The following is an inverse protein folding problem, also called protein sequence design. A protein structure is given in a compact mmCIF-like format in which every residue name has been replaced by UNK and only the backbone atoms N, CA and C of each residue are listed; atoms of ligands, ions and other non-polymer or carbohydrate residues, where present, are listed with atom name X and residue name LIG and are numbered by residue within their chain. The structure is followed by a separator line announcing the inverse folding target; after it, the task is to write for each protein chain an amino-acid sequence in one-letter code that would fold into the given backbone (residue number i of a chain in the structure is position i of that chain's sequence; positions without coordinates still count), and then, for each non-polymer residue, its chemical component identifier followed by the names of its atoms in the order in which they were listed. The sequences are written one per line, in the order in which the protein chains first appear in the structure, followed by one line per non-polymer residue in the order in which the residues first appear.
data_IF_952438102498
#
_entry.id   IF_952438102498
#
_cell.length_a   1.000
_cell.length_b   1.000
_cell.length_c   1.000
_cell.angle_alpha   90.00
_cell.angle_beta   90.00
_cell.angle_gamma   90.00
#
_symmetry.space_group_name_H-M   'P 1'
#
loop_
_entity.id
_entity.type
_entity.pdbx_description
1 polymer ?
#
# COMPACT_ATOMS: atom_id res chain seq x y z
N UNK A 1 7.26 -19.38 3.52
CA UNK A 1 7.46 -18.09 2.59
C UNK A 1 8.50 -17.16 2.88
N UNK A 2 7.86 -16.04 4.23
CA UNK A 2 8.26 -15.06 4.80
C UNK A 2 9.72 -15.05 4.72
N UNK A 3 10.20 -15.84 5.63
CA UNK A 3 11.59 -16.26 5.38
C UNK A 3 12.45 -16.33 4.13
N UNK A 4 11.92 -17.21 3.33
CA UNK A 4 12.86 -17.20 1.92
C UNK A 4 12.56 -16.18 1.05
N UNK A 5 11.11 -15.40 1.41
CA UNK A 5 11.13 -14.12 0.15
C UNK A 5 12.37 -12.87 0.98
N UNK A 6 12.67 -12.48 2.56
CA UNK A 6 13.27 -11.91 3.03
C UNK A 6 14.59 -12.25 2.75
N UNK A 7 15.06 -13.09 2.88
CA UNK A 7 16.61 -14.12 2.45
C UNK A 7 16.67 -13.40 0.90
N UNK A 8 15.54 -13.82 0.10
CA UNK A 8 16.06 -13.51 -1.35
C UNK A 8 16.55 -11.74 -1.87
N UNK A 9 15.26 -10.95 -0.82
CA UNK A 9 15.53 -9.64 -0.87
C UNK A 9 16.84 -9.26 -0.93
N UNK A 10 17.70 -9.97 -0.01
CA UNK A 10 19.00 -9.59 0.31
C UNK A 10 20.15 -10.14 -0.38
N UNK A 11 19.77 -10.85 -1.77
CA UNK A 11 20.40 -12.03 -2.07
C UNK A 11 21.88 -11.43 -2.87
N UNK A 12 22.09 -9.86 -3.31
CA UNK A 12 22.72 -9.09 -3.86
C UNK A 12 23.56 -8.63 -2.47
N UNK A 13 23.79 -8.84 -1.62
CA UNK A 13 24.55 -8.06 -0.52
C UNK A 13 23.56 -6.83 0.19
N UNK A 14 22.55 -6.53 -0.83
CA UNK A 14 22.48 -5.48 0.21
C UNK A 14 20.90 -5.96 0.15
N UNK A 15 19.82 -5.42 1.35
CA UNK A 15 18.21 -5.42 1.32
C UNK A 15 17.37 -4.52 0.33
N UNK A 16 16.78 -5.22 -0.49
CA UNK A 16 15.89 -4.36 -1.51
C UNK A 16 14.64 -5.04 -2.05
N UNK A 17 14.06 -4.51 -2.81
CA UNK A 17 12.48 -4.36 -3.36
C UNK A 17 12.40 -5.76 -4.15
N UNK A 18 11.47 -6.63 -3.53
CA UNK A 18 11.33 -8.15 -4.37
C UNK A 18 10.80 -7.78 -5.95
N UNK A 19 10.06 -6.30 -6.04
CA UNK A 19 9.45 -6.18 -6.90
C UNK A 19 9.79 -5.08 -7.78
N UNK A 20 9.65 -4.98 -9.41
CA UNK A 20 10.48 -3.87 -10.20
C UNK A 20 9.30 -3.43 -10.68
N UNK A 21 9.35 -2.30 -10.93
CA UNK A 21 8.30 -1.24 -12.26
C UNK A 21 9.00 -0.36 -12.91
N UNK A 22 8.97 -0.49 -13.87
CA UNK A 22 8.94 0.56 -15.39
C UNK A 22 7.94 0.30 -16.15
N UNK A 23 8.33 1.47 -17.05
CA UNK A 23 7.82 1.85 -18.07
C UNK A 23 8.57 1.57 -19.26
N UNK A 24 7.42 0.66 -19.91
CA UNK A 24 8.06 -0.16 -21.40
C UNK A 24 8.11 1.04 -22.57
N UNK A 25 8.95 0.64 -23.97
CA UNK A 25 9.06 1.11 -25.40
C UNK A 25 7.46 1.94 -25.71
N UNK A 26 6.37 1.26 -25.00
CA UNK A 26 4.93 2.18 -25.50
C UNK A 26 4.35 2.93 -24.49
N UNK A 27 5.46 3.14 -23.23
CA UNK A 27 4.42 4.01 -22.40
C UNK A 27 3.59 3.27 -21.58
N UNK A 28 3.62 2.28 -21.37
CA UNK A 28 3.04 1.21 -20.38
C UNK A 28 3.79 0.85 -18.83
N UNK A 29 3.05 1.09 -18.19
CA UNK A 29 3.64 0.46 -16.43
C UNK A 29 3.57 -0.67 -16.49
N UNK A 30 5.05 -1.44 -16.48
CA UNK A 30 5.36 -2.54 -16.20
C UNK A 30 5.66 -2.85 -14.72
N UNK A 31 4.74 -4.30 -14.19
CA UNK A 31 5.76 -4.99 -12.67
C UNK A 31 6.21 -5.86 -13.02
N UNK A 32 7.10 -6.46 -12.33
CA UNK A 32 7.38 -7.84 -12.11
C UNK A 32 7.86 -8.13 -11.01
N UNK A 33 7.94 -9.56 -10.21
CA UNK A 33 7.85 -9.47 -9.00
C UNK A 33 9.27 -11.18 -9.10
N UNK A 34 10.09 -11.72 -8.25
CA UNK A 34 10.63 -12.67 -8.02
C UNK A 34 10.74 -13.19 -7.10
N UNK A 35 10.14 -14.63 -6.40
CA UNK A 35 10.67 -14.19 -5.21
C UNK A 35 10.36 -16.33 -4.58
N UNK A 36 11.09 -16.99 -3.91
CA UNK A 36 10.68 -18.33 -3.64
C UNK A 36 9.38 -18.27 -3.11
N UNK A 37 8.71 -19.27 -3.65
CA UNK A 37 7.60 -19.60 -3.21
C UNK A 37 7.30 -21.43 -2.67
N UNK A 38 7.58 -21.64 -1.55
CA UNK A 38 7.33 -22.83 -1.27
C UNK A 38 6.06 -23.17 -0.81
N UNK A 39 5.14 -23.52 -1.40
CA UNK A 39 3.87 -23.96 -1.19
C UNK A 39 3.29 -25.12 -1.66
N UNK A 40 2.27 -25.34 -0.97
CA UNK A 40 1.65 -27.06 -1.67
C UNK A 40 0.01 -27.33 -1.36
N UNK A 41 -0.01 -27.99 -2.53
CA UNK A 41 -1.78 -28.41 -2.53
C UNK A 41 -2.09 -29.77 -1.59
N UNK A 42 -0.69 -30.62 -1.74
CA UNK A 42 -1.08 -31.58 -1.42
C UNK A 42 -0.69 -31.86 0.57
N UNK A 43 -1.24 -32.03 1.26
CA UNK A 43 -0.73 -32.73 2.69
C UNK A 43 -0.59 -31.33 3.61
N UNK A 44 -0.42 -31.91 5.11
CA UNK A 44 -0.58 -30.69 6.09
C UNK A 44 -1.93 -29.85 6.48
N UNK A 45 -2.06 -28.77 6.66
CA UNK A 45 -3.18 -28.10 6.76
C UNK A 45 -4.29 -28.20 5.74
N UNK A 46 -3.52 -27.89 4.52
CA UNK A 46 -4.71 -27.76 3.02
C UNK A 46 -5.08 -28.94 2.90
N UNK A 47 -5.05 -30.16 3.60
CA UNK A 47 -5.42 -31.82 3.65
C UNK A 47 -6.82 -31.67 4.77
N UNK A 48 -6.85 -31.42 6.24
CA UNK A 48 -7.11 -31.02 6.88
C UNK A 48 -7.73 -30.16 7.35
N UNK A 49 -7.95 -29.08 6.52
CA UNK A 49 -8.45 -27.67 7.31
C UNK A 49 -10.16 -27.84 5.84
N UNK A 50 -11.22 -27.60 6.53
CA UNK A 50 -12.29 -28.11 5.47
C UNK A 50 -11.88 -26.17 5.29
N UNK A 51 -11.84 -25.07 5.60
CA UNK A 51 -11.77 -23.87 4.36
C UNK A 51 -10.69 -23.76 3.81
N UNK A 52 -9.43 -24.75 4.16
CA UNK A 52 -8.32 -24.21 3.19
C UNK A 52 -8.91 -25.07 2.05
N UNK A 53 -9.56 -26.47 2.29
CA UNK A 53 -9.63 -27.34 1.04
C UNK A 53 -10.63 -26.41 0.34
N UNK A 54 -11.50 -26.03 0.59
CA UNK A 54 -12.66 -25.40 -0.12
C UNK A 54 -12.23 -23.84 -0.76
N UNK A 55 -10.68 -23.44 -0.22
CA UNK A 55 -9.62 -22.33 -1.09
C UNK A 55 -9.37 -22.97 -1.96
N UNK A 56 -8.74 -23.84 -1.92
CA UNK A 56 -8.04 -24.35 -3.59
C UNK A 56 -9.15 -25.28 -4.23
N UNK A 57 -10.09 -25.56 -3.86
CA UNK A 57 -11.43 -25.48 -4.52
C UNK A 57 -11.87 -25.21 -5.74
N UNK A 58 -12.04 -23.62 -4.98
CA UNK A 58 -12.55 -22.41 -5.90
C UNK A 58 -11.26 -21.93 -6.22
N UNK A 59 -10.26 -22.01 -6.30
CA UNK A 59 -9.19 -21.66 -6.86
C UNK A 59 -9.07 -22.62 -8.43
N UNK A 60 -9.30 -23.74 -8.08
CA UNK A 60 -9.45 -24.90 -9.12
C UNK A 60 -7.83 -25.13 -9.58
N UNK A 61 -6.94 -24.82 -9.07
CA UNK A 61 -5.53 -25.17 -9.77
C UNK A 61 -5.27 -26.57 -9.64
N UNK A 62 -4.25 -26.85 -10.43
CA UNK A 62 -4.01 -28.04 -10.46
C UNK A 62 -2.58 -28.80 -10.11
N UNK A 63 -1.53 -27.68 -9.85
CA UNK A 63 -0.58 -28.01 -9.61
C UNK A 63 -0.07 -26.56 -8.11
N UNK A 64 0.98 -27.34 -7.20
CA UNK A 64 1.79 -26.00 -6.62
C UNK A 64 2.36 -25.13 -6.86
N UNK A 65 2.57 -25.34 -8.38
CA UNK A 65 3.38 -23.86 -9.47
C UNK A 65 2.40 -22.98 -9.69
N UNK A 66 0.73 -23.77 -9.88
CA UNK A 66 -0.17 -22.47 -9.92
C UNK A 66 -0.67 -21.51 -9.19
N UNK A 67 -0.30 -22.55 -7.77
CA UNK A 67 -0.58 -21.79 -6.90
C UNK A 67 0.41 -20.99 -6.45
N UNK A 68 1.82 -21.12 -6.60
CA UNK A 68 2.96 -20.31 -6.40
C UNK A 68 2.18 -19.16 -7.08
N UNK A 69 2.36 -19.18 -8.23
CA UNK A 69 2.00 -18.18 -9.28
C UNK A 69 0.88 -16.91 -9.27
N UNK A 70 -0.41 -18.43 -8.52
CA UNK A 70 -1.46 -16.97 -8.12
C UNK A 70 -0.74 -16.02 -6.98
N UNK A 71 -0.33 -16.75 -6.07
CA UNK A 71 0.52 -16.27 -4.86
C UNK A 71 0.96 -14.67 -5.29
N UNK A 72 1.90 -14.96 -6.17
CA UNK A 72 3.19 -13.84 -6.40
C UNK A 72 2.70 -12.79 -6.76
N UNK A 73 1.36 -13.41 -8.10
CA UNK A 73 0.23 -12.28 -8.90
C UNK A 73 -0.77 -11.74 -7.66
N UNK A 74 -0.71 -12.02 -7.08
CA UNK A 74 -1.45 -11.15 -5.58
C UNK A 74 -0.58 -10.25 -5.09
N UNK A 75 0.65 -10.81 -4.64
CA UNK A 75 1.41 -10.24 -4.43
C UNK A 75 1.99 -8.92 -5.05
N UNK A 76 2.09 -8.87 -6.11
CA UNK A 76 2.05 -8.32 -7.29
C UNK A 76 0.81 -7.20 -7.04
N UNK A 77 -0.03 -7.34 -7.55
CA UNK A 77 -0.95 -6.86 -7.02
C UNK A 77 -1.24 -5.69 -6.43
N UNK A 78 -1.55 -6.27 -4.67
CA UNK A 78 -1.09 -5.82 -3.70
C UNK A 78 0.12 -4.58 -3.28
N UNK A 79 1.04 -4.53 -4.38
CA UNK A 79 2.15 -4.11 -4.08
C UNK A 79 1.93 -2.63 -5.29
N UNK A 80 1.20 -2.88 -6.32
CA UNK A 80 0.47 -1.84 -7.14
C UNK A 80 -0.44 -1.14 -6.31
N UNK A 81 -1.21 -1.69 -5.56
CA UNK A 81 -2.22 -0.64 -5.11
C UNK A 81 -1.78 -0.18 -3.93
N UNK A 82 -0.72 -0.29 -3.38
CA UNK A 82 0.44 0.21 -2.51
C UNK A 82 0.82 1.60 -2.70
N UNK A 83 1.85 0.91 -4.27
CA UNK A 83 2.22 2.42 -4.60
C UNK A 83 1.23 3.45 -5.11
N UNK A 84 0.20 2.59 -5.97
CA UNK A 84 -1.12 4.25 -6.52
C UNK A 84 -1.84 4.27 -5.46
N UNK A 85 -1.80 4.04 -4.41
CA UNK A 85 -2.04 4.63 -3.00
C UNK A 85 -1.59 5.78 -2.56
N UNK A 86 -0.49 5.30 -2.51
CA UNK A 86 0.63 6.28 -1.93
C UNK A 86 1.27 7.47 -2.89
N UNK A 87 1.08 7.12 -4.08
CA UNK A 87 1.48 7.99 -4.92
C UNK A 87 0.29 9.37 -5.53
N UNK A 88 -0.96 8.74 -5.65
CA UNK A 88 -2.18 9.31 -5.72
C UNK A 88 -2.72 10.95 -4.97
N UNK A 89 -3.00 11.55 -5.12
CA UNK A 89 -2.87 12.93 -4.06
C UNK A 89 -4.51 12.68 -3.67
N UNK A 90 -4.90 11.71 -3.58
CA UNK A 90 -6.24 11.46 -2.82
C UNK A 90 -5.98 11.20 -1.09
N UNK A 91 -4.92 10.48 -0.91
CA UNK A 91 -4.34 9.85 0.65
C UNK A 91 -3.61 11.37 0.68
N UNK A 92 -2.93 11.95 0.22
CA UNK A 92 -2.26 13.14 0.38
C UNK A 92 -3.26 14.11 0.46
N UNK A 93 -3.97 14.51 -0.15
CA UNK A 93 -5.47 15.47 0.39
C UNK A 93 -5.75 14.96 1.26
N UNK A 94 -6.16 13.99 1.88
CA UNK A 94 -6.80 13.18 3.23
C UNK A 94 -5.89 13.98 4.59
N UNK A 95 -4.87 13.24 3.89
CA UNK A 95 -3.63 13.58 5.22
C UNK A 95 -3.52 14.81 5.34
N UNK A 96 -3.49 16.18 4.19
CA UNK A 96 -3.56 17.76 4.42
C UNK A 96 -4.57 17.85 4.91
N UNK A 97 -5.70 17.48 4.76
CA UNK A 97 -7.15 18.09 5.51
C UNK A 97 -6.66 17.79 6.94
N UNK A 98 -6.50 16.48 7.20
CA UNK A 98 -6.01 16.39 8.87
C UNK A 98 -5.26 17.07 9.29
N UNK A 99 -3.97 17.64 8.92
CA UNK A 99 -3.11 18.08 8.75
C UNK A 99 -3.06 19.60 9.30
N UNK A 100 -4.13 20.24 8.09
CA UNK A 100 -4.58 21.45 8.71
C UNK A 100 -5.36 21.46 9.55
N UNK A 101 -6.26 20.88 9.99
CA UNK A 101 -6.86 20.66 11.14
C UNK A 101 -5.90 20.57 12.69
N UNK A 102 -4.78 19.76 12.53
CA UNK A 102 -4.04 19.88 13.58
C UNK A 102 -3.46 21.21 13.63
N UNK A 103 -2.71 21.89 12.90
CA UNK A 103 -2.41 23.30 12.61
C UNK A 103 -3.21 24.52 13.35
N UNK A 104 -4.70 23.77 12.78
CA UNK A 104 -5.38 25.26 13.29
C UNK A 104 -6.06 24.75 14.77
N UNK A 105 -5.99 23.51 15.46
CA UNK A 105 -6.14 23.68 16.87
C UNK A 105 -5.31 23.82 17.03
N UNK A 106 -3.75 23.31 16.91
CA UNK A 106 -2.33 24.15 17.60
C UNK A 106 -2.28 25.47 17.48
N UNK A 107 -3.14 26.23 17.06
CA UNK A 107 -2.96 27.77 16.36
C UNK A 107 -3.87 28.42 18.14
N UNK A 108 -5.02 27.45 17.88
CA UNK A 108 -5.77 27.90 19.20
C UNK A 108 -7.32 27.70 18.29
N UNK A 109 -7.23 27.18 17.85
CA UNK A 109 -8.96 27.65 16.62
C UNK A 109 -9.74 26.30 17.58
N UNK A 110 -11.23 26.45 17.89
CA UNK A 110 -11.84 25.92 18.58
C UNK A 110 -13.29 25.88 18.02
N UNK A 111 -14.19 24.15 17.80
CA UNK A 111 -15.15 24.65 17.87
C UNK A 111 -15.87 24.34 15.99
N UNK A 112 -16.38 25.45 15.63
CA UNK A 112 -16.52 25.10 14.00
C UNK A 112 -15.44 26.23 13.24
N UNK A 113 -14.34 26.93 13.80
CA UNK A 113 -13.73 27.78 13.44
C UNK A 113 -12.39 26.82 13.28
N UNK A 114 -11.92 25.51 13.86
CA UNK A 114 -10.90 24.36 12.96
C UNK A 114 -11.14 24.07 11.79
N UNK A 115 -12.53 23.51 11.31
CA UNK A 115 -12.81 23.20 9.86
C UNK A 115 -12.67 24.31 8.77
N UNK A 116 -13.35 25.64 9.21
CA UNK A 116 -13.11 26.96 8.56
C UNK A 116 -11.67 27.21 8.35
N UNK A 117 -10.98 27.63 9.25
CA UNK A 117 -9.32 27.94 8.90
C UNK A 117 -8.56 26.71 8.39
N UNK A 118 -8.68 25.71 8.78
CA UNK A 118 -7.93 24.22 8.27
C UNK A 118 -8.56 24.19 6.66
N UNK A 119 -9.98 24.34 5.95
CA UNK A 119 -9.88 24.29 4.68
C UNK A 119 -9.95 25.42 4.00
N UNK A 120 -9.15 27.11 4.21
CA UNK A 120 -9.05 28.21 4.27
C UNK A 120 -7.26 27.72 3.88
N UNK A 121 -6.61 27.48 4.68
CA UNK A 121 -5.34 26.77 4.66
C UNK A 121 -4.78 26.11 3.66
N UNK A 122 -6.14 25.05 3.72
CA UNK A 122 -6.21 23.57 2.21
C UNK A 122 -6.27 24.60 1.19
N UNK A 123 -6.82 25.26 0.94
CA UNK A 123 -7.13 26.36 -0.29
C UNK A 123 -6.42 27.21 -0.94
N UNK A 124 -5.25 27.75 0.25
CA UNK A 124 -4.59 28.65 -0.05
C UNK A 124 -3.10 27.65 -0.20
N UNK A 125 -3.12 26.92 -0.10
CA UNK A 125 -1.89 25.77 -0.28
C UNK A 125 -0.70 25.99 0.68
N UNK A 126 -1.06 27.21 1.82
CA UNK A 126 -0.41 27.84 3.43
C UNK A 126 -0.30 27.03 4.32
N UNK A 127 -0.46 25.91 4.67
CA UNK A 127 -0.44 24.91 6.22
C UNK A 127 0.71 24.85 7.13
N UNK A 128 0.46 26.51 7.64
CA UNK A 128 1.61 26.89 9.02
C UNK A 128 0.49 27.57 10.00
N UNK A 129 0.88 27.47 10.89
CA UNK A 129 0.40 27.69 12.01
C UNK A 129 0.66 29.75 12.07
N UNK A 130 1.75 30.24 11.87
CA UNK A 130 1.48 31.65 11.29
C UNK A 130 0.04 32.12 10.64
N UNK A 131 0.21 30.98 9.43
CA UNK A 131 -1.20 32.11 8.90
C UNK A 131 -2.92 31.06 9.37
N UNK A 132 -2.32 29.88 10.27
CA UNK A 132 -3.94 29.76 11.01
C UNK A 132 -3.92 30.95 12.03
N UNK A 133 -3.04 31.41 12.48
CA UNK A 133 -3.10 32.94 13.80
C UNK A 133 -3.56 34.04 12.53
N UNK A 134 -3.05 33.98 11.67
CA UNK A 134 -3.71 35.25 10.59
C UNK A 134 -5.62 35.26 10.00
N UNK A 135 -5.58 33.83 10.03
CA UNK A 135 -6.82 33.60 9.81
C UNK A 135 -7.48 33.69 10.76
N UNK A 136 -7.78 33.61 11.73
CA UNK A 136 -8.04 33.78 13.16
C UNK A 136 -8.47 35.20 13.35
N UNK A 137 -7.58 36.38 13.09
CA UNK A 137 -8.08 37.20 13.37
C UNK A 137 -9.26 38.02 12.35
#
# INVERSE_FOLDING_TARGET
IEAGAHAYAARSGSYTSLSKWYVDSNGSLCGEIEMPMAVGIVGGATRVHPSAQAALELLNVQSSSELAEIIVSVGLAQNLAALRALSTEGIQRGHMGLHARQVAIAAGAEGSDVNMIASKMVSENDVRIDRALELMR
#
